data_IF_771412481404
#
_entry.id   IF_771412481404
#
_cell.length_a   1.000
_cell.length_b   1.000
_cell.length_c   1.000
_cell.angle_alpha   90.00
_cell.angle_beta   90.00
_cell.angle_gamma   90.00
#
_symmetry.space_group_name_H-M   'P 1'
#
loop_
_entity.id
_entity.type
_entity.pdbx_description
1 polymer ?
#
# COMPACT_ATOMS: atom_id res chain seq x y z
N UNK A 1 -11.34 6.47 -19.08
CA UNK A 1 -9.39 6.65 -19.13
C UNK A 1 -8.91 5.96 -18.35
N UNK A 2 -7.83 5.34 -18.92
CA UNK A 2 -7.33 4.19 -18.05
C UNK A 2 -6.61 4.95 -16.91
N UNK A 3 -6.24 4.09 -15.92
CA UNK A 3 -5.49 4.35 -14.97
C UNK A 3 -4.04 5.00 -15.32
N UNK A 4 -3.14 5.89 -15.04
CA UNK A 4 -1.35 6.36 -15.37
C UNK A 4 -0.68 4.60 -15.47
N UNK A 5 -0.98 4.00 -13.98
CA UNK A 5 -0.18 2.39 -14.03
C UNK A 5 -0.03 1.32 -15.16
N UNK A 6 -2.03 1.46 -15.46
CA UNK A 6 -2.02 0.58 -16.53
C UNK A 6 -1.52 0.69 -17.93
N UNK A 7 -1.02 2.27 -17.92
CA UNK A 7 0.08 2.63 -19.52
C UNK A 7 1.09 2.02 -19.39
N UNK A 8 1.45 2.34 -18.09
CA UNK A 8 3.27 1.90 -17.79
C UNK A 8 2.99 0.46 -17.95
N UNK A 9 2.19 0.07 -17.47
CA UNK A 9 2.19 -1.61 -17.00
C UNK A 9 2.21 -2.43 -18.94
N UNK A 10 1.51 -1.83 -20.07
CA UNK A 10 1.30 -1.99 -20.78
C UNK A 10 2.38 -1.60 -21.57
N UNK A 11 3.62 -0.25 -21.95
CA UNK A 11 4.44 -0.41 -22.03
C UNK A 11 5.43 -1.45 -21.68
N UNK A 12 5.75 -1.86 -20.56
CA UNK A 12 7.01 -2.54 -19.89
C UNK A 12 6.35 -3.89 -20.55
N UNK A 13 5.28 -4.35 -20.51
CA UNK A 13 4.80 -6.07 -20.70
C UNK A 13 5.02 -6.04 -22.01
N UNK A 14 5.00 -5.16 -23.23
CA UNK A 14 5.66 -4.94 -24.37
C UNK A 14 7.39 -6.00 -24.37
N UNK A 15 8.05 -5.78 -23.56
CA UNK A 15 9.48 -6.50 -23.55
C UNK A 15 9.37 -7.99 -22.67
N UNK A 16 8.25 -8.40 -22.05
CA UNK A 16 8.11 -9.77 -20.68
C UNK A 16 7.02 -9.28 -20.10
N UNK A 17 6.80 -10.61 -19.41
CA UNK A 17 6.11 -10.73 -17.76
C UNK A 17 6.14 -9.47 -16.77
N UNK A 18 5.40 -8.89 -16.50
CA UNK A 18 5.39 -7.68 -15.44
C UNK A 18 5.05 -8.45 -13.91
N UNK A 19 5.95 -8.14 -12.64
CA UNK A 19 5.86 -8.30 -11.81
C UNK A 19 5.27 -7.08 -11.19
N UNK A 20 4.19 -7.28 -10.90
CA UNK A 20 3.51 -5.20 -10.31
C UNK A 20 3.49 -5.47 -8.84
N UNK A 21 4.33 -4.42 -8.34
CA UNK A 21 4.82 -4.54 -6.68
C UNK A 21 3.70 -2.88 -6.19
N UNK A 22 3.35 -2.63 -5.17
CA UNK A 22 2.49 -1.73 -4.07
C UNK A 22 2.68 -1.98 -3.03
N UNK A 23 2.76 -0.78 -2.38
CA UNK A 23 3.38 -0.34 -0.94
C UNK A 23 2.19 0.34 -0.59
N UNK A 24 1.60 0.05 0.83
CA UNK A 24 0.70 1.38 1.67
C UNK A 24 -0.43 1.21 0.55
N UNK A 25 -0.56 2.27 0.41
CA UNK A 25 -1.87 2.83 -0.65
C UNK A 25 -1.82 2.82 -2.02
N UNK A 26 -0.07 2.43 -2.65
CA UNK A 26 -0.38 1.77 -3.99
C UNK A 26 -0.89 0.61 -4.32
N UNK A 27 -1.34 -0.51 -3.27
CA UNK A 27 -1.72 -1.36 -3.72
C UNK A 27 -3.13 -0.88 -4.24
N UNK A 28 -4.02 0.28 -4.14
CA UNK A 28 -5.14 0.55 -4.88
C UNK A 28 -5.19 0.54 -6.08
N UNK A 29 -3.72 0.97 -6.45
CA UNK A 29 -3.52 1.38 -8.14
C UNK A 29 -2.80 0.01 -8.82
N UNK A 30 -1.97 -1.25 -8.01
CA UNK A 30 -1.87 -2.27 -8.06
C UNK A 30 -3.31 -3.30 -8.34
N UNK A 31 -4.19 -2.42 -7.55
CA UNK A 31 -5.49 -3.56 -7.59
C UNK A 31 -6.30 -3.01 -8.87
N UNK A 32 -6.69 -1.69 -9.22
CA UNK A 32 -6.74 -1.18 -10.57
C UNK A 32 -6.37 -2.02 -12.04
N UNK A 33 -4.88 -1.76 -11.73
CA UNK A 33 -4.29 -2.59 -12.74
C UNK A 33 -4.51 -3.91 -12.96
N UNK A 34 -4.58 -4.79 -12.29
CA UNK A 34 -5.58 -5.85 -12.27
C UNK A 34 -6.28 -5.96 -12.62
N UNK A 35 -7.22 -5.56 -12.23
CA UNK A 35 -8.82 -5.28 -13.30
C UNK A 35 -8.70 -4.64 -14.82
N UNK A 36 -8.14 -4.38 -14.89
CA UNK A 36 -8.10 -3.71 -16.07
C UNK A 36 -6.63 -4.39 -17.34
N UNK A 37 -5.63 -4.64 -16.81
CA UNK A 37 -4.92 -5.63 -17.72
C UNK A 37 -4.49 -7.15 -16.87
N UNK A 38 -5.08 -7.74 -16.53
CA UNK A 38 -4.78 -9.37 -15.52
C UNK A 38 -4.27 -9.85 -16.61
N UNK A 39 -4.34 -9.86 -17.99
CA UNK A 39 -3.27 -10.39 -18.97
C UNK A 39 -1.65 -10.14 -19.27
N UNK A 40 -1.78 -9.15 -18.86
CA UNK A 40 -0.25 -8.36 -18.83
C UNK A 40 0.37 -8.85 -17.61
N UNK A 41 -0.01 -9.02 -16.85
CA UNK A 41 0.52 -9.04 -15.18
C UNK A 41 0.73 -10.69 -15.14
N UNK A 42 2.13 -11.03 -14.62
CA UNK A 42 2.58 -12.37 -14.65
C UNK A 42 2.24 -12.77 -12.59
N UNK A 43 2.27 -11.45 -11.95
CA UNK A 43 1.65 -11.36 -10.37
C UNK A 43 1.61 -10.19 -9.37
N UNK A 44 1.03 -10.13 -8.47
CA UNK A 44 0.84 -8.53 -7.92
C UNK A 44 1.22 -8.96 -6.84
N UNK A 45 1.88 -8.13 -6.04
CA UNK A 45 2.67 -8.36 -4.87
C UNK A 45 2.21 -6.88 -4.08
N UNK A 46 1.44 -7.40 -2.53
CA UNK A 46 1.30 -6.07 -1.97
C UNK A 46 2.44 -6.34 -0.94
N UNK A 47 2.84 -5.16 -0.70
CA UNK A 47 3.84 -4.97 0.22
C UNK A 47 3.11 -3.86 1.64
N UNK A 48 2.49 -4.83 2.49
CA UNK A 48 1.63 -4.26 3.63
C UNK A 48 0.99 -3.09 3.04
N UNK A 49 -0.38 -3.28 2.05
CA UNK A 49 -0.73 -2.45 1.46
C UNK A 49 -2.38 -2.43 1.35
N UNK A 50 -3.06 -1.73 0.58
CA UNK A 50 -4.78 -1.44 0.73
C UNK A 50 -4.70 -2.62 -0.89
N UNK A 51 -5.72 -3.46 -0.47
CA UNK A 51 -6.51 -4.81 -1.39
C UNK A 51 -7.92 -4.04 -1.10
N UNK A 52 -8.56 -3.69 -1.05
CA UNK A 52 -9.98 -3.41 -0.99
C UNK A 52 -10.99 -4.68 -1.82
N UNK A 53 -11.71 -5.03 -1.21
CA UNK A 53 -12.70 -6.14 -1.63
C UNK A 53 -13.81 -5.56 -0.91
N UNK A 54 -14.26 -5.60 0.27
CA UNK A 54 -15.46 -5.30 0.69
C UNK A 54 -16.26 -3.69 1.04
N UNK A 55 -15.01 -3.29 0.62
CA UNK A 55 -15.37 -1.84 0.66
C UNK A 55 -14.31 -1.11 -0.85
N UNK A 56 -14.80 0.40 -0.99
CA UNK A 56 -14.22 0.79 -2.62
C UNK A 56 -12.88 1.07 -2.10
N UNK A 57 -12.33 2.04 -1.08
CA UNK A 57 -11.47 2.48 -0.80
C UNK A 57 -10.80 2.41 0.74
N UNK A 58 -9.56 2.80 0.37
CA UNK A 58 -8.42 2.51 2.19
C UNK A 58 -9.77 3.60 3.11
N UNK A 59 -10.31 4.45 2.56
CA UNK A 59 -10.67 5.31 4.31
C UNK A 59 -12.21 4.72 4.61
N UNK A 60 -13.02 3.86 3.83
CA UNK A 60 -14.10 3.08 4.15
C UNK A 60 -13.79 2.40 5.07
N UNK A 61 -11.83 1.50 5.71
CA UNK A 61 -11.79 0.59 6.37
C UNK A 61 -11.24 1.39 7.85
N UNK A 62 -11.29 2.49 8.04
CA UNK A 62 -10.71 3.25 8.80
C UNK A 62 -11.50 3.25 10.03
N UNK A 63 -12.80 3.06 10.29
CA UNK A 63 -13.68 2.68 11.37
C UNK A 63 -14.08 1.43 11.48
N UNK A 64 -13.17 0.07 10.84
CA UNK A 64 -13.15 -0.92 11.05
C UNK A 64 -12.31 -1.46 12.59
N UNK A 65 -12.57 -2.52 13.18
CA UNK A 65 -12.29 -2.52 14.46
C UNK A 65 -10.46 -3.35 14.37
N UNK A 66 -10.37 -3.92 13.23
CA UNK A 66 -8.73 -3.81 12.90
C UNK A 66 -7.90 -3.32 12.35
N UNK A 67 -8.53 -1.73 11.97
CA UNK A 67 -7.73 -0.40 12.24
C UNK A 67 -7.81 0.30 13.43
N UNK A 68 -8.40 -0.14 14.26
CA UNK A 68 -8.24 0.61 15.71
C UNK A 68 -6.71 0.78 16.02
N UNK A 69 -6.07 0.14 15.99
CA UNK A 69 -4.26 -0.05 16.71
C UNK A 69 -3.70 1.15 15.49
N UNK A 70 -4.12 1.57 14.50
CA UNK A 70 -3.62 2.66 13.62
C UNK A 70 -2.91 3.75 14.55
N UNK A 71 -1.77 4.62 14.06
CA UNK A 71 -1.22 5.66 14.69
C UNK A 71 -1.59 6.72 13.88
N UNK A 72 -2.11 7.15 12.63
CA UNK A 72 -2.95 7.55 11.65
C UNK A 72 -3.74 8.64 12.23
N UNK A 73 -4.11 8.79 12.74
CA UNK A 73 -5.72 9.54 13.36
C UNK A 73 -5.49 11.01 13.77
N UNK A 74 -4.05 10.84 14.47
CA UNK A 74 -3.82 12.12 15.54
C UNK A 74 -2.97 12.95 14.15
N UNK A 75 -2.24 12.27 13.02
CA UNK A 75 -1.25 12.79 12.04
C UNK A 75 -2.15 13.90 11.35
N UNK A 76 -3.56 13.70 11.41
CA UNK A 76 -4.61 14.28 11.05
C UNK A 76 -4.00 15.87 10.88
N UNK A 77 -3.49 16.76 11.89
CA UNK A 77 -2.64 17.98 12.35
C UNK A 77 -1.82 18.51 11.07
N UNK A 78 -1.14 17.43 10.32
CA UNK A 78 -0.38 17.23 8.79
C UNK A 78 -0.79 18.00 7.67
N UNK A 79 -1.86 17.59 7.88
CA UNK A 79 -3.17 18.60 6.58
C UNK A 79 -3.11 19.76 6.80
N UNK A 80 -2.84 20.32 5.41
CA UNK A 80 -2.44 22.07 5.22
C UNK A 80 -3.64 21.69 3.63
N UNK A 81 -4.01 23.12 3.57
CA UNK A 81 -4.52 23.45 2.79
C UNK A 81 -6.24 22.97 2.20
N UNK A 82 -6.65 23.19 1.44
CA UNK A 82 -8.49 23.04 1.64
C UNK A 82 -8.45 21.72 0.03
N UNK A 83 -8.06 20.08 0.57
CA UNK A 83 -8.21 19.78 -0.74
C UNK A 83 -8.82 19.72 -1.71
N UNK A 84 -10.23 20.48 -1.89
CA UNK A 84 -11.19 20.95 -2.50
C UNK A 84 -10.33 21.64 -3.65
N UNK A 85 -9.42 22.56 -3.27
CA UNK A 85 -9.07 23.61 -4.03
C UNK A 85 -8.28 22.71 -4.19
N UNK A 86 -7.12 21.91 -3.77
CA UNK A 86 -5.88 21.24 -4.01
C UNK A 86 -6.06 20.17 -5.43
N UNK A 87 -7.16 19.31 -5.35
CA UNK A 87 -7.64 17.93 -5.81
C UNK A 87 -6.71 16.74 -5.21
N UNK A 88 -6.39 17.21 -3.82
CA UNK A 88 -5.20 16.08 -3.40
C UNK A 88 -5.36 16.28 -1.50
N UNK A 89 -4.90 15.39 -1.00
CA UNK A 89 -4.74 15.76 0.52
C UNK A 89 -3.19 16.52 0.76
N UNK A 90 -2.98 17.31 1.44
CA UNK A 90 -1.04 17.83 1.26
C UNK A 90 -1.31 17.69 2.82
N UNK A 91 0.13 16.83 3.01
CA UNK A 91 0.85 16.30 4.50
C UNK A 91 2.03 17.25 4.55
N UNK A 92 1.95 18.34 5.73
CA UNK A 92 3.19 19.06 5.74
C UNK A 92 3.94 17.60 7.12
N UNK A 93 5.03 17.09 5.93
CA UNK A 93 5.96 16.40 6.37
C UNK A 93 7.38 17.42 6.93
N UNK A 94 7.39 18.28 6.62
CA UNK A 94 8.49 18.92 7.02
C UNK A 94 8.33 19.85 8.70
N UNK A 95 7.00 19.56 9.54
CA UNK A 95 7.00 20.19 10.38
C UNK A 95 7.98 20.40 11.31
N UNK A 96 7.72 21.46 12.03
CA UNK A 96 9.02 21.51 13.39
C UNK A 96 8.17 20.89 14.75
N UNK A 97 7.03 20.46 14.94
CA UNK A 97 6.73 20.39 15.87
C UNK A 97 7.12 18.73 16.58
N UNK A 98 7.74 18.87 17.94
CA UNK A 98 8.47 17.83 17.94
C UNK A 98 7.40 16.49 18.08
N UNK A 99 6.12 16.10 18.46
CA UNK A 99 4.93 15.72 18.51
C UNK A 99 4.87 15.12 17.20
N UNK A 100 4.17 15.14 16.59
CA UNK A 100 3.61 15.38 15.17
C UNK A 100 5.13 14.65 14.34
N UNK A 101 6.38 14.99 15.16
CA UNK A 101 7.73 14.15 14.00
C UNK A 101 7.35 12.67 15.42
N UNK A 102 7.33 12.83 16.47
CA UNK A 102 7.47 11.55 16.92
C UNK A 102 6.30 10.16 16.89
N UNK A 103 5.33 11.26 16.62
CA UNK A 103 3.90 10.50 15.98
C UNK A 103 4.30 9.57 14.71
N UNK A 104 4.93 11.16 13.82
CA UNK A 104 4.88 10.09 12.46
C UNK A 104 5.83 8.75 12.37
N UNK A 105 7.10 8.82 13.26
CA UNK A 105 8.06 7.95 13.35
C UNK A 105 7.30 6.75 13.72
N UNK A 106 6.89 6.98 15.11
CA UNK A 106 5.98 5.76 15.71
C UNK A 106 5.08 5.36 14.40
N UNK A 107 4.11 5.82 13.97
CA UNK A 107 3.23 5.14 12.31
C UNK A 107 4.25 4.79 11.67
N UNK A 108 5.18 5.19 10.78
CA UNK A 108 5.41 4.88 9.50
C UNK A 108 6.88 3.99 10.03
N UNK A 109 8.20 4.61 10.72
CA UNK A 109 9.29 4.23 10.72
C UNK A 109 10.18 3.94 12.09
N UNK A 110 9.34 3.28 13.05
CA UNK A 110 9.67 3.15 15.14
C UNK A 110 11.32 2.86 14.79
N UNK A 111 11.81 2.09 14.46
CA UNK A 111 12.99 1.34 14.26
C UNK A 111 13.88 2.37 13.69
N UNK A 112 13.82 3.30 13.17
CA UNK A 112 14.90 4.11 12.24
C UNK A 112 15.76 5.20 13.62
N UNK A 113 16.86 6.10 13.28
CA UNK A 113 16.94 6.88 14.19
C UNK A 113 16.52 8.24 13.42
N UNK A 114 16.48 9.04 14.32
CA UNK A 114 15.82 10.27 13.68
C UNK A 114 16.34 10.49 12.76
N UNK A 115 17.60 10.68 12.44
CA UNK A 115 18.47 11.20 10.87
C UNK A 115 17.75 10.11 9.79
N UNK A 116 17.84 9.14 10.45
CA UNK A 116 16.90 7.86 9.19
C UNK A 116 15.77 8.55 8.70
N UNK A 117 14.59 8.58 9.71
CA UNK A 117 13.54 9.09 9.50
C UNK A 117 13.51 10.79 8.77
N UNK A 118 14.59 11.21 9.40
CA UNK A 118 14.01 12.72 8.42
C UNK A 118 15.00 12.72 7.06
N UNK A 119 16.10 11.92 6.68
CA UNK A 119 16.11 11.53 5.57
C UNK A 119 14.76 11.25 5.08
N UNK A 120 14.17 10.50 5.43
CA UNK A 120 13.05 9.13 4.95
C UNK A 120 11.90 10.30 4.45
N UNK A 121 11.54 11.42 5.38
CA UNK A 121 10.73 12.87 5.15
C UNK A 121 10.74 13.29 4.02
N UNK A 122 12.23 13.81 3.56
CA UNK A 122 12.47 14.40 2.71
C UNK A 122 12.56 14.27 1.38
N UNK A 123 12.20 12.93 1.30
CA UNK A 123 12.09 12.34 -0.33
C UNK A 123 10.47 12.16 -0.10
N UNK A 124 9.48 12.57 0.63
CA UNK A 124 8.26 12.16 0.72
C UNK A 124 7.13 13.56 -0.08
N UNK A 125 6.67 13.21 -0.98
CA UNK A 125 5.66 13.88 -1.68
C UNK A 125 4.70 14.28 -0.94
N UNK A 126 4.20 15.79 -1.05
CA UNK A 126 3.33 15.81 0.18
C UNK A 126 1.82 15.66 -0.14
N UNK A 127 1.77 15.70 -1.52
CA UNK A 127 0.02 15.55 -2.28
C UNK A 127 0.04 14.06 -2.59
N UNK A 128 -0.80 13.88 -1.83
CA UNK A 128 -1.82 12.43 -2.32
C UNK A 128 -3.05 13.01 -3.17
N UNK A 129 -3.35 12.94 -4.47
CA UNK A 129 -4.43 12.91 -5.42
C UNK A 129 -5.87 11.86 -4.33
N UNK A 130 -6.68 12.96 -4.47
CA UNK A 130 -8.46 12.82 -3.80
C UNK A 130 -8.44 11.61 -5.07
N UNK A 131 -8.71 11.26 -6.40
CA UNK A 131 -8.84 10.35 -6.78
C UNK A 131 -8.08 9.33 -6.47
N UNK A 132 -7.07 8.88 -6.03
CA UNK A 132 -6.48 7.44 -5.48
C UNK A 132 -7.07 7.31 -4.03
N UNK A 133 -7.27 8.49 -3.35
CA UNK A 133 -7.62 7.93 -1.89
C UNK A 133 -9.11 7.69 -1.89
N UNK A 134 -9.76 8.43 -2.77
CA UNK A 134 -11.52 8.05 -2.56
C UNK A 134 -12.58 7.41 -3.72
N UNK A 135 -11.05 7.04 -4.79
CA UNK A 135 -11.80 6.54 -5.91
C UNK A 135 -12.08 4.47 -5.85
N UNK A 136 -12.53 4.37 -6.49
CA UNK A 136 -13.15 3.06 -6.28
C UNK A 136 -12.19 2.04 -6.69
N UNK A 137 -11.90 1.27 -6.07
CA UNK A 137 -10.18 0.57 -6.09
C UNK A 137 -10.62 -1.16 -5.53
N UNK A 138 -12.07 -1.34 -5.60
CA UNK A 138 -12.21 -2.59 -5.24
C UNK A 138 -11.27 -3.78 -6.76
N UNK A 139 -11.22 -4.72 -6.43
CA UNK A 139 -10.54 -5.94 -6.84
C UNK A 139 -11.97 -6.71 -7.22
N UNK A 140 -11.88 -7.43 -8.73
CA UNK A 140 -12.61 -7.93 -9.20
C UNK A 140 -12.30 -9.40 -9.24
N UNK A 141 -13.47 -10.38 -8.96
CA UNK A 141 -12.54 -11.82 -9.19
C UNK A 141 -12.58 -12.57 -10.72
N UNK A 142 -13.27 -12.11 -11.56
CA UNK A 142 -13.17 -12.46 -12.78
C UNK A 142 -11.58 -12.07 -13.83
N UNK A 143 -10.99 -10.96 -13.32
CA UNK A 143 -9.64 -10.20 -13.88
C UNK A 143 -9.03 -10.12 -12.37
N UNK A 144 -8.65 -9.41 -11.64
CA UNK A 144 -7.89 -9.26 -10.35
C UNK A 144 -7.75 -10.50 -9.72
N UNK A 145 -8.91 -11.52 -10.03
CA UNK A 145 -8.27 -12.67 -8.94
C UNK A 145 -8.16 -13.92 -10.09
N UNK A 146 -7.57 -13.65 -11.13
CA UNK A 146 -7.22 -14.30 -12.04
C UNK A 146 -6.04 -14.42 -11.82
N UNK A 147 -4.98 -13.07 -11.70
CA UNK A 147 -4.17 -12.80 -11.60
C UNK A 147 -3.26 -13.26 -9.94
N UNK A 148 -2.12 -14.41 -10.50
CA UNK A 148 -1.35 -14.83 -9.07
C UNK A 148 -0.73 -14.00 -8.05
N UNK A 149 -0.70 -13.96 -6.54
CA UNK A 149 -0.75 -12.95 -6.13
C UNK A 149 -0.11 -13.17 -4.51
N UNK A 150 1.18 -11.86 -4.21
CA UNK A 150 1.47 -12.33 -2.89
C UNK A 150 1.45 -11.01 -2.21
N UNK A 151 1.16 -11.27 -0.82
CA UNK A 151 0.70 -10.60 0.26
C UNK A 151 2.11 -10.63 1.49
N UNK A 152 2.92 -9.80 1.50
CA UNK A 152 4.02 -9.47 2.30
C UNK A 152 3.37 -8.32 3.87
N UNK A 153 3.20 -9.27 4.72
CA UNK A 153 3.13 -8.70 5.80
C UNK A 153 4.21 -7.93 6.81
N UNK A 154 3.76 -6.52 6.91
CA UNK A 154 4.72 -6.15 7.92
C UNK A 154 4.16 -6.43 9.51
N UNK A 155 4.61 -7.29 10.52
CA UNK A 155 4.48 -7.41 11.50
C UNK A 155 4.08 -6.26 12.48
N UNK A 156 5.15 -5.09 12.46
CA UNK A 156 5.16 -4.00 13.09
C UNK A 156 4.73 -2.77 12.54
N UNK A 157 3.88 -2.86 11.56
CA UNK A 157 3.38 -2.05 11.00
C UNK A 157 2.39 -1.24 11.98
N UNK A 158 1.63 -0.17 11.93
CA UNK A 158 1.47 0.93 12.79
C UNK A 158 0.54 2.22 12.15
N UNK A 159 0.80 1.68 10.40
CA UNK A 159 0.13 2.42 9.83
C UNK A 159 -1.12 1.77 8.88
N UNK A 160 -1.10 0.62 8.91
CA UNK A 160 -2.26 -0.83 7.98
C UNK A 160 -1.48 -2.12 9.42
N UNK A 161 -2.12 -1.34 10.29
CA UNK A 161 -1.77 -2.97 11.75
C UNK A 161 -2.23 -4.39 11.29
N UNK A 162 -1.07 -5.08 11.81
CA UNK A 162 -1.52 -6.46 11.37
C UNK A 162 -2.36 -7.15 11.38
N UNK A 163 -3.78 -6.96 12.13
CA UNK A 163 -4.91 -7.34 11.97
C UNK A 163 -6.00 -6.93 10.77
N UNK A 164 -5.64 -5.63 10.01
CA UNK A 164 -6.03 -5.20 8.79
C UNK A 164 -5.57 -5.97 8.01
N UNK A 165 -3.98 -6.11 7.86
CA UNK A 165 -3.50 -6.45 6.63
C UNK A 165 -4.11 -8.25 6.76
N UNK A 166 -4.57 -8.99 7.50
CA UNK A 166 -4.47 -10.31 7.92
C UNK A 166 -5.96 -10.28 7.53
N UNK A 167 -7.34 -8.84 7.41
CA UNK A 167 -8.36 -9.25 7.04
C UNK A 167 -8.24 -8.85 5.84
N UNK A 168 -7.81 -7.98 4.94
CA UNK A 168 -7.76 -7.85 3.52
C UNK A 168 -7.33 -8.67 2.82
N UNK A 169 -6.18 -9.52 3.07
CA UNK A 169 -5.71 -10.82 2.98
C UNK A 169 -7.33 -12.29 3.00
N UNK A 170 -7.67 -12.35 3.80
CA UNK A 170 -8.83 -13.11 4.10
C UNK A 170 -10.07 -12.69 3.50
N UNK A 171 -10.39 -11.46 3.10
CA UNK A 171 -11.54 -10.77 2.20
C UNK A 171 -10.96 -11.16 0.14
N UNK A 172 -9.65 -10.98 -0.15
CA UNK A 172 -9.79 -11.94 -1.05
C UNK A 172 -9.43 -12.92 -1.51
N UNK A 173 -8.68 -13.55 -0.06
CA UNK A 173 -8.99 -15.14 -0.43
C UNK A 173 -10.15 -15.61 -0.42
N UNK A 174 -11.37 -14.95 0.57
CA UNK A 174 -12.79 -15.37 0.47
C UNK A 174 -13.22 -14.91 -0.66
N UNK A 175 -12.94 -13.84 -1.62
CA UNK A 175 -13.20 -13.61 -3.27
C UNK A 175 -12.75 -14.42 -4.28
N UNK A 176 -11.85 -15.30 -4.03
CA UNK A 176 -10.95 -16.31 -4.97
C UNK A 176 -10.43 -17.12 -4.40
N UNK A 177 -11.38 -18.39 -3.86
CA UNK A 177 -10.47 -19.23 -2.96
C UNK A 177 -9.92 -20.15 -3.84
N UNK A 178 -9.75 -20.07 -5.38
CA UNK A 178 -8.84 -20.96 -6.13
C UNK A 178 -7.58 -20.57 -6.39
N UNK A 179 -7.26 -19.02 -5.60
CA UNK A 179 -6.23 -18.23 -6.21
C UNK A 179 -5.95 -17.46 -5.18
N UNK A 180 -5.71 -18.40 -3.62
CA UNK A 180 -5.20 -17.30 -2.73
C UNK A 180 -4.11 -16.60 -2.40
N UNK A 181 -3.62 -15.51 -1.94
CA UNK A 181 -2.71 -15.44 -1.24
C UNK A 181 -1.78 -16.00 -1.12
N UNK A 182 -0.57 -15.80 -1.57
CA UNK A 182 0.97 -16.61 -0.91
C UNK A 182 1.25 -15.23 -0.43
N UNK A 183 1.16 -15.86 1.24
CA UNK A 183 1.46 -14.52 2.38
C UNK A 183 2.90 -14.97 2.95
N UNK A 184 3.12 -14.11 2.85
CA UNK A 184 5.03 -14.03 3.15
C UNK A 184 4.71 -12.84 4.51
N UNK A 185 6.07 -12.81 5.68
CA UNK A 185 5.95 -11.75 6.42
C UNK A 185 7.40 -11.42 7.09
N UNK A 186 7.00 -10.04 7.24
CA UNK A 186 8.76 -9.53 7.76
C UNK A 186 8.39 -8.33 8.69
N UNK A 187 9.28 -9.17 9.83
CA UNK A 187 9.41 -8.08 10.89
C UNK A 187 9.88 -6.60 10.57
N UNK A 188 9.15 -5.34 10.58
CA UNK A 188 9.53 -4.51 10.03
C UNK A 188 8.42 -3.72 10.53
N UNK A 189 8.46 -2.21 10.72
CA UNK A 189 7.41 -1.17 10.07
C UNK A 189 6.81 -0.62 9.15
N UNK A 190 5.98 0.07 8.63
CA UNK A 190 5.52 0.05 7.60
C UNK A 190 6.53 0.76 6.07
N UNK A 191 7.35 1.77 7.09
CA UNK A 191 8.47 1.82 5.92
C UNK A 191 9.69 1.48 6.36
N UNK A 192 9.65 0.72 7.50
CA UNK A 192 10.94 0.12 7.74
C UNK A 192 11.80 -1.32 6.84
N UNK A 193 10.64 -1.61 6.21
CA UNK A 193 11.56 -2.52 5.10
C UNK A 193 12.55 -2.19 4.64
N UNK A 194 12.77 -0.93 3.84
CA UNK A 194 13.56 -0.21 3.33
C UNK A 194 15.15 -0.51 4.31
N UNK A 195 14.79 -1.01 5.40
CA UNK A 195 16.25 -1.58 6.15
C UNK A 195 16.47 -2.69 6.14
N UNK A 196 15.58 -3.45 5.59
CA UNK A 196 15.30 -4.89 5.32
C UNK A 196 15.52 -5.37 3.40
N UNK A 197 16.08 -4.63 2.73
CA UNK A 197 16.41 -4.17 1.12
C UNK A 197 16.36 -5.80 0.93
N UNK A 198 17.80 -6.32 1.46
CA UNK A 198 18.09 -8.01 0.87
C UNK A 198 17.25 -9.33 1.04
N UNK A 199 16.25 -9.03 2.01
CA UNK A 199 15.15 -9.96 2.58
C UNK A 199 13.90 -9.71 1.45
N UNK A 200 13.74 -7.96 1.16
CA UNK A 200 12.41 -7.44 0.46
C UNK A 200 12.68 -8.09 -0.78
N UNK A 201 14.35 -8.04 -1.42
CA UNK A 201 14.49 -8.06 -2.74
C UNK A 201 14.66 -9.91 -2.99
N UNK A 202 14.87 -10.63 -1.70
CA UNK A 202 14.68 -12.01 -1.87
C UNK A 202 13.16 -12.44 -1.78
N UNK A 203 12.21 -12.15 -1.38
CA UNK A 203 10.46 -12.13 -1.34
C UNK A 203 10.00 -11.98 -2.42
N UNK A 204 10.55 -10.43 -3.26
CA UNK A 204 10.19 -10.51 -4.77
C UNK A 204 10.39 -11.44 -5.66
N UNK A 205 11.75 -11.22 -5.98
CA UNK A 205 12.52 -12.26 -6.51
C UNK A 205 12.09 -13.82 -6.50
N UNK A 206 11.85 -14.53 -5.50
CA UNK A 206 10.81 -15.92 -5.37
C UNK A 206 9.33 -15.70 -5.51
N UNK A 207 8.89 -14.78 -5.47
CA UNK A 207 7.47 -14.09 -5.86
C UNK A 207 7.46 -14.46 -7.36
N UNK A 208 8.42 -13.60 -7.99
CA UNK A 208 8.71 -13.44 -9.40
C UNK A 208 8.58 -14.84 -10.24
N UNK A 209 9.30 -15.56 -9.22
CA UNK A 209 10.03 -17.25 -10.09
C UNK A 209 9.30 -17.80 -9.86
N UNK A 210 7.94 -18.14 -9.55
CA UNK A 210 7.19 -19.34 -9.39
C UNK A 210 5.70 -18.79 -10.32
#
# INVERSE_FOLDING_TARGET
MHHPLTRTVRRVAAHGPVVLVGASLGGTAVSVAGNEVPELIDRLVYLSAWACVTRANPLEYFGEPEFADNLLGPLAALNVGDPAVLGAGRANYRTADPELLAGLKAALMAEATDEQFMAFLNILQPDESLAVMNGDARVEADTWGTVPRCYIRLTEDRSIPIAMQDRLIAEGDALTPDNPYEVRTLDASHAGFVFRAAEVAAMLVESASR
#
